data_IF_084891612089
#
_entry.id   IF_084891612089
#
_cell.length_a   1.000
_cell.length_b   1.000
_cell.length_c   1.000
_cell.angle_alpha   90.00
_cell.angle_beta   90.00
_cell.angle_gamma   90.00
#
_symmetry.space_group_name_H-M   'P 1'
#
loop_
_entity.id
_entity.type
_entity.pdbx_description
1 polymer ?
#
# COMPACT_ATOMS: atom_id res chain seq x y z
N UNK A 1 -26.62 5.98 8.42
CA UNK A 1 -26.44 4.93 9.12
C UNK A 1 -27.93 4.21 9.71
N UNK A 2 -27.55 2.85 10.20
CA UNK A 2 -28.80 2.32 10.37
C UNK A 2 -29.36 2.46 11.02
N UNK A 3 -30.47 2.87 12.05
CA UNK A 3 -31.18 3.42 13.28
C UNK A 3 -30.40 2.92 14.50
N UNK A 4 -30.05 1.32 14.82
CA UNK A 4 -29.59 1.13 16.56
C UNK A 4 -27.87 1.80 16.10
N UNK A 5 -26.86 2.31 14.96
CA UNK A 5 -25.46 2.09 14.77
C UNK A 5 -25.81 3.99 15.46
N UNK A 6 -26.33 4.59 15.54
CA UNK A 6 -26.65 6.31 15.75
C UNK A 6 -26.30 5.81 17.21
N UNK A 7 -27.26 5.42 17.37
CA UNK A 7 -28.01 5.71 19.58
C UNK A 7 -26.60 4.69 20.13
N UNK A 8 -26.05 3.38 19.47
CA UNK A 8 -24.93 3.06 20.31
C UNK A 8 -23.44 3.94 19.89
N UNK A 9 -23.35 4.67 18.64
CA UNK A 9 -22.18 5.45 18.82
C UNK A 9 -22.45 6.62 20.10
N UNK A 10 -23.63 7.40 20.02
CA UNK A 10 -23.74 8.70 21.22
C UNK A 10 -23.61 7.80 22.91
N UNK A 11 -23.85 6.72 22.94
CA UNK A 11 -23.58 5.79 23.83
C UNK A 11 -22.21 5.87 24.62
N UNK A 12 -21.32 5.62 23.22
CA UNK A 12 -20.17 5.12 23.34
C UNK A 12 -19.32 6.37 23.65
N UNK A 13 -19.86 7.74 23.25
CA UNK A 13 -18.86 8.88 23.30
C UNK A 13 -19.48 9.48 24.40
N UNK A 14 -20.82 9.64 24.86
CA UNK A 14 -20.85 10.36 25.95
C UNK A 14 -20.13 8.72 27.19
N UNK A 15 -20.00 7.92 27.03
CA UNK A 15 -19.11 7.45 28.15
C UNK A 15 -17.61 7.67 27.98
N UNK A 16 -17.36 7.80 26.97
CA UNK A 16 -16.22 8.15 26.50
C UNK A 16 -15.63 9.56 27.71
N UNK A 17 -16.38 10.70 27.66
CA UNK A 17 -16.25 11.52 28.58
C UNK A 17 -16.67 11.61 29.75
N UNK A 18 -17.51 10.55 30.12
CA UNK A 18 -17.80 10.24 31.38
C UNK A 18 -18.81 10.86 32.07
N UNK A 19 -19.82 11.11 30.96
CA UNK A 19 -21.18 11.66 31.62
C UNK A 19 -21.83 10.65 31.55
N UNK A 20 -22.68 11.19 32.93
CA UNK A 20 -23.94 10.24 32.54
C UNK A 20 -25.27 11.15 31.98
N UNK A 21 -26.76 9.96 32.11
CA UNK A 21 -27.50 10.99 31.33
C UNK A 21 -28.05 12.24 30.99
N UNK A 22 -28.26 12.24 32.50
CA UNK A 22 -28.29 13.42 33.29
C UNK A 22 -27.57 14.17 32.58
N UNK A 23 -26.55 14.57 33.08
CA UNK A 23 -25.29 15.55 32.56
C UNK A 23 -25.63 15.60 30.82
N UNK A 24 -25.27 14.87 30.03
CA UNK A 24 -25.39 15.10 28.74
C UNK A 24 -26.76 15.77 28.62
N UNK A 25 -27.61 15.61 29.22
CA UNK A 25 -28.81 16.45 29.15
C UNK A 25 -29.08 17.77 29.20
N UNK A 26 -28.36 18.01 30.71
CA UNK A 26 -27.74 19.34 30.97
C UNK A 26 -27.30 20.67 29.77
N UNK A 27 -26.54 19.54 29.19
CA UNK A 27 -25.79 20.36 27.80
C UNK A 27 -26.18 20.21 26.80
N UNK A 28 -27.18 19.43 26.22
CA UNK A 28 -27.78 19.28 25.13
C UNK A 28 -29.36 19.90 25.21
N UNK A 29 -29.83 19.85 26.14
CA UNK A 29 -31.27 20.33 26.09
C UNK A 29 -32.08 19.55 25.70
N UNK A 30 -32.13 18.10 25.80
CA UNK A 30 -33.01 17.30 25.20
C UNK A 30 -33.23 16.40 26.68
N UNK A 31 -34.88 16.27 26.43
CA UNK A 31 -35.50 15.32 27.68
C UNK A 31 -34.62 14.25 27.97
N UNK A 32 -34.15 13.42 29.05
CA UNK A 32 -33.51 12.25 29.45
C UNK A 32 -34.28 11.01 28.55
N UNK A 33 -35.66 10.97 28.74
CA UNK A 33 -36.21 10.06 27.62
C UNK A 33 -36.00 9.83 26.22
N UNK A 34 -36.06 11.16 26.16
CA UNK A 34 -35.00 11.06 24.80
C UNK A 34 -33.71 10.43 24.32
N UNK A 35 -32.81 10.91 25.36
CA UNK A 35 -31.84 9.74 25.29
C UNK A 35 -32.02 9.23 25.46
N UNK A 36 -32.46 8.32 26.01
CA UNK A 36 -32.50 6.75 26.83
C UNK A 36 -33.15 6.36 25.09
N UNK A 37 -34.32 6.55 24.78
CA UNK A 37 -34.81 6.00 23.38
C UNK A 37 -33.68 6.26 21.97
N UNK A 38 -32.83 7.40 22.37
CA UNK A 38 -32.21 7.57 20.86
C UNK A 38 -30.95 6.66 21.27
N UNK A 39 -30.29 6.59 22.58
CA UNK A 39 -29.20 5.40 22.86
C UNK A 39 -29.71 4.12 22.49
N UNK A 40 -31.14 3.56 22.84
CA UNK A 40 -31.45 2.46 23.02
C UNK A 40 -32.05 1.95 21.13
N UNK A 41 -32.07 2.69 20.31
CA UNK A 41 -31.86 2.81 19.00
C UNK A 41 -34.00 2.69 18.75
N UNK A 42 -34.61 3.13 19.57
CA UNK A 42 -35.64 3.06 19.27
C UNK A 42 -36.42 4.34 18.67
N UNK A 43 -35.59 5.63 18.22
CA UNK A 43 -36.00 6.98 17.74
C UNK A 43 -35.20 7.47 17.00
N UNK A 44 -35.20 7.41 15.47
CA UNK A 44 -34.23 8.43 14.87
C UNK A 44 -33.89 10.35 15.19
N UNK A 45 -33.46 10.61 15.97
CA UNK A 45 -33.45 11.67 16.04
C UNK A 45 -33.24 12.59 14.53
N UNK A 46 -34.19 14.21 14.93
CA UNK A 46 -33.49 15.07 13.99
C UNK A 46 -32.15 15.02 13.58
N UNK A 47 -31.00 15.64 12.39
CA UNK A 47 -30.25 16.14 12.23
C UNK A 47 -29.80 17.23 13.22
N UNK A 48 -30.57 18.20 13.09
CA UNK A 48 -30.82 19.40 14.49
C UNK A 48 -30.51 18.77 15.87
N UNK A 49 -31.20 17.48 16.42
CA UNK A 49 -30.91 17.18 17.55
C UNK A 49 -29.39 16.51 17.56
N UNK A 50 -29.11 15.96 16.43
CA UNK A 50 -28.05 15.28 16.44
C UNK A 50 -26.88 15.87 16.72
N UNK A 51 -26.93 17.44 15.91
CA UNK A 51 -25.53 18.21 15.77
C UNK A 51 -25.58 18.84 18.16
N UNK A 52 -26.72 18.89 18.53
CA UNK A 52 -27.09 19.55 19.59
C UNK A 52 -26.49 17.90 20.42
N UNK A 53 -26.62 17.35 20.88
CA UNK A 53 -25.68 16.18 21.08
C UNK A 53 -24.60 16.16 21.19
N UNK A 54 -23.89 16.14 19.74
CA UNK A 54 -22.98 16.14 19.79
C UNK A 54 -21.96 17.25 19.87
N UNK A 55 -22.13 18.22 19.93
CA UNK A 55 -21.88 19.78 20.29
C UNK A 55 -21.24 19.49 21.69
N UNK A 56 -22.29 19.12 22.52
CA UNK A 56 -22.48 18.48 24.16
C UNK A 56 -21.62 17.82 24.35
N UNK A 57 -21.22 16.99 23.36
CA UNK A 57 -20.06 15.79 23.71
C UNK A 57 -18.71 16.23 23.07
N UNK A 58 -18.86 17.68 23.06
CA UNK A 58 -17.47 18.14 21.51
C UNK A 58 -16.78 17.50 20.94
N UNK A 59 -17.99 17.11 19.77
CA UNK A 59 -17.84 16.33 18.57
C UNK A 59 -19.01 17.02 17.32
N UNK A 60 -18.21 16.72 16.16
CA UNK A 60 -18.67 17.38 14.73
C UNK A 60 -19.64 16.21 14.39
N UNK A 61 -20.39 16.72 13.64
CA UNK A 61 -21.14 15.39 12.53
C UNK A 61 -20.21 14.75 11.55
N UNK A 62 -19.34 15.61 12.00
CA UNK A 62 -17.98 14.72 10.76
C UNK A 62 -17.64 13.25 11.44
N UNK A 63 -17.66 13.24 12.86
CA UNK A 63 -17.75 12.43 13.80
C UNK A 63 -18.29 11.08 13.40
N UNK A 64 -19.83 11.24 13.36
CA UNK A 64 -20.48 10.26 13.02
C UNK A 64 -20.28 9.62 11.68
N UNK A 65 -19.67 10.29 10.85
CA UNK A 65 -19.78 9.64 9.40
C UNK A 65 -17.94 9.37 8.83
N UNK A 66 -18.17 7.45 9.11
CA UNK A 66 -17.15 6.39 8.54
C UNK A 66 -15.79 7.07 9.39
N UNK A 67 -15.32 5.24 9.94
CA UNK A 67 -14.11 5.62 9.75
C UNK A 67 -13.05 6.31 9.58
N UNK A 68 -12.12 6.75 9.94
CA UNK A 68 -11.14 7.59 9.00
C UNK A 68 -10.82 6.80 7.85
N UNK A 69 -10.51 5.41 8.32
CA UNK A 69 -10.73 4.04 7.03
C UNK A 69 -11.74 3.76 6.07
N UNK A 70 -12.82 3.41 6.79
CA UNK A 70 -14.15 3.74 5.21
C UNK A 70 -13.81 5.02 4.77
N UNK A 71 -13.46 6.45 5.40
CA UNK A 71 -13.88 7.18 3.89
C UNK A 71 -12.64 7.60 3.30
N UNK A 72 -11.32 6.98 3.74
CA UNK A 72 -10.71 6.84 2.93
C UNK A 72 -10.40 5.86 1.78
N UNK A 73 -10.86 4.55 2.04
CA UNK A 73 -11.19 3.27 0.73
C UNK A 73 -12.33 4.03 0.23
N UNK A 74 -13.56 4.53 0.28
CA UNK A 74 -14.28 5.24 -0.44
C UNK A 74 -13.38 6.22 -1.49
N UNK A 75 -13.08 7.60 -0.44
CA UNK A 75 -12.39 8.38 -1.35
C UNK A 75 -11.29 7.81 -2.50
N UNK A 76 -10.58 6.55 -2.36
CA UNK A 76 -9.85 5.60 -3.18
C UNK A 76 -10.65 5.44 -4.21
N UNK A 77 -11.51 5.07 -4.01
CA UNK A 77 -12.50 4.30 -4.97
C UNK A 77 -13.36 5.26 -6.21
N UNK A 78 -12.99 6.38 -6.26
CA UNK A 78 -13.53 7.33 -7.50
C UNK A 78 -14.38 6.70 -8.53
N UNK A 79 -15.36 6.06 -8.50
CA UNK A 79 -16.92 5.74 -9.22
C UNK A 79 -18.24 5.52 -8.34
N UNK A 80 -18.79 5.79 -8.27
CA UNK A 80 -19.78 6.15 -7.92
C UNK A 80 -20.62 4.95 -8.15
N UNK A 81 -21.43 4.18 -6.87
CA UNK A 81 -22.14 2.99 -7.30
C UNK A 81 -21.66 1.45 -7.44
N UNK A 82 -21.28 1.11 -6.03
CA UNK A 82 -21.42 -0.42 -5.53
C UNK A 82 -20.56 -0.92 -4.63
N UNK A 83 -21.51 -0.64 -2.98
CA UNK A 83 -21.32 -0.52 -1.97
C UNK A 83 -20.36 -1.95 -1.58
N UNK A 84 -20.67 -3.00 -2.06
CA UNK A 84 -20.80 -4.59 -2.30
C UNK A 84 -19.56 -5.24 -3.32
N UNK A 85 -19.03 -4.37 -4.19
CA UNK A 85 -18.28 -4.57 -5.15
C UNK A 85 -16.98 -4.30 -4.74
N UNK A 86 -16.82 -3.06 -4.21
CA UNK A 86 -15.52 -2.25 -3.71
C UNK A 86 -14.35 -3.07 -3.00
N UNK A 87 -15.08 -3.38 -1.73
CA UNK A 87 -14.14 -4.44 -0.70
C UNK A 87 -13.62 -5.64 -1.54
N UNK A 88 -14.63 -6.26 -2.32
CA UNK A 88 -14.16 -7.52 -3.16
C UNK A 88 -12.87 -6.83 -4.05
N UNK A 89 -13.35 -5.76 -4.45
CA UNK A 89 -12.16 -5.10 -5.76
C UNK A 89 -10.90 -4.90 -4.91
N UNK A 90 -10.92 -4.22 -4.08
CA UNK A 90 -9.91 -4.03 -2.95
C UNK A 90 -8.85 -5.36 -2.89
N UNK A 91 -9.45 -6.17 -1.97
CA UNK A 91 -8.59 -7.87 -1.92
C UNK A 91 -8.28 -8.24 -3.23
N UNK A 92 -9.39 -8.18 -4.49
CA UNK A 92 -8.74 -8.83 -5.34
C UNK A 92 -7.79 -8.05 -6.24
N UNK A 93 -7.05 -6.98 -5.94
CA UNK A 93 -6.00 -5.83 -6.21
C UNK A 93 -4.94 -6.48 -5.59
N UNK A 94 -5.07 -6.33 -3.94
CA UNK A 94 -3.81 -6.46 -3.40
C UNK A 94 -3.62 -8.22 -3.66
N UNK A 95 -4.45 -8.96 -4.08
CA UNK A 95 -4.35 -10.53 -3.86
C UNK A 95 -3.32 -10.45 -5.26
N UNK A 96 -3.87 -9.81 -6.40
CA UNK A 96 -3.11 -9.46 -7.82
C UNK A 96 -1.50 -9.37 -7.30
N UNK A 97 -1.56 -7.89 -6.63
CA UNK A 97 -0.67 -7.44 -5.82
C UNK A 97 0.98 -8.75 -5.32
N UNK A 98 0.52 -9.16 -4.72
CA UNK A 98 1.29 -10.41 -3.97
C UNK A 98 1.58 -11.64 -4.90
N UNK A 99 0.65 -12.20 -5.95
CA UNK A 99 0.71 -12.96 -6.88
C UNK A 99 1.13 -12.60 -7.88
N UNK A 100 1.58 -11.25 -8.08
CA UNK A 100 2.35 -10.77 -9.06
C UNK A 100 3.66 -10.63 -8.68
N UNK A 101 3.98 -10.30 -7.49
CA UNK A 101 5.08 -10.06 -6.82
C UNK A 101 5.55 -11.68 -6.94
N UNK A 102 5.34 -12.95 -6.59
CA UNK A 102 6.14 -14.25 -6.51
C UNK A 102 6.50 -14.45 -7.89
N UNK A 103 5.40 -13.97 -9.14
CA UNK A 103 5.82 -14.13 -10.49
C UNK A 103 7.07 -13.21 -11.23
N UNK A 104 7.25 -11.73 -10.54
CA UNK A 104 7.98 -11.28 -10.75
C UNK A 104 9.16 -11.63 -9.76
N UNK A 105 9.63 -11.93 -8.50
CA UNK A 105 10.03 -12.63 -8.28
C UNK A 105 11.23 -14.20 -9.08
N UNK A 106 9.90 -15.03 -9.45
CA UNK A 106 10.67 -15.73 -10.82
C UNK A 106 11.17 -15.39 -12.10
N UNK A 107 10.35 -14.60 -12.36
CA UNK A 107 10.98 -14.14 -13.32
C UNK A 107 12.04 -12.98 -13.21
N UNK A 108 12.23 -12.73 -12.02
CA UNK A 108 13.88 -12.11 -12.31
C UNK A 108 15.48 -13.01 -11.96
N UNK A 109 14.90 -14.31 -11.28
CA UNK A 109 15.92 -15.29 -12.00
C UNK A 109 15.81 -15.67 -13.07
N UNK A 110 15.39 -15.85 -14.10
CA UNK A 110 15.69 -16.13 -15.09
C UNK A 110 16.30 -14.82 -16.08
N UNK A 111 15.92 -13.69 -15.38
CA UNK A 111 16.26 -12.52 -16.31
C UNK A 111 17.58 -12.69 -15.36
N UNK A 112 18.84 -12.44 -14.78
CA UNK A 112 19.61 -13.06 -13.59
C UNK A 112 20.76 -13.83 -14.68
N UNK A 113 20.04 -14.84 -15.57
CA UNK A 113 20.29 -16.18 -15.48
C UNK A 113 20.81 -15.23 -17.39
N UNK A 114 19.84 -14.38 -17.65
CA UNK A 114 19.95 -14.20 -19.48
C UNK A 114 21.20 -13.11 -19.21
N UNK A 115 21.23 -12.26 -18.49
CA UNK A 115 21.97 -11.11 -17.92
C UNK A 115 23.51 -11.61 -17.89
N UNK A 116 23.88 -12.25 -16.96
CA UNK A 116 24.97 -12.69 -16.67
C UNK A 116 25.64 -14.16 -17.25
N UNK A 117 24.53 -14.37 -18.33
CA UNK A 117 25.09 -15.33 -19.46
C UNK A 117 25.73 -14.43 -20.64
N UNK A 118 24.99 -13.00 -20.96
CA UNK A 118 25.41 -12.69 -21.60
C UNK A 118 26.90 -12.00 -21.51
N UNK A 119 26.46 -11.72 -20.41
CA UNK A 119 27.89 -10.39 -19.90
C UNK A 119 29.42 -11.80 -20.26
N UNK A 120 29.11 -13.19 -20.03
CA UNK A 120 29.91 -13.99 -20.41
C UNK A 120 30.38 -14.61 -21.78
N UNK A 121 29.56 -14.63 -22.63
CA UNK A 121 29.19 -15.40 -23.58
C UNK A 121 28.88 -14.53 -24.90
N UNK A 122 28.37 -13.28 -24.54
CA UNK A 122 27.88 -12.39 -25.26
C UNK A 122 26.82 -13.15 -26.38
N UNK A 123 25.78 -13.77 -25.66
CA UNK A 123 24.82 -14.29 -26.34
C UNK A 123 24.24 -14.74 -24.83
N UNK A 124 22.49 -14.50 -25.30
CA UNK A 124 21.67 -14.83 -24.69
C UNK A 124 21.40 -16.27 -24.46
N UNK A 125 20.77 -16.73 -23.18
CA UNK A 125 21.00 -18.29 -22.57
C UNK A 125 19.63 -18.89 -23.69
N UNK A 126 18.75 -18.54 -23.01
CA UNK A 126 17.30 -18.99 -23.61
C UNK A 126 17.10 -18.31 -25.00
N UNK A 127 17.97 -17.16 -25.70
CA UNK A 127 18.03 -16.27 -27.14
C UNK A 127 17.23 -15.03 -26.79
N UNK A 128 17.23 -14.11 -27.90
CA UNK A 128 16.85 -12.87 -27.14
C UNK A 128 15.65 -12.51 -27.52
N UNK A 129 14.55 -13.62 -28.37
CA UNK A 129 13.01 -13.73 -28.58
C UNK A 129 12.57 -13.85 -26.89
N UNK A 130 13.05 -14.90 -25.91
CA UNK A 130 12.65 -15.18 -25.14
C UNK A 130 13.24 -14.30 -23.86
N UNK A 131 14.40 -13.21 -23.97
CA UNK A 131 14.89 -12.38 -23.25
C UNK A 131 14.02 -11.52 -23.16
N UNK A 132 13.51 -10.72 -24.48
CA UNK A 132 12.29 -9.60 -24.60
C UNK A 132 11.15 -9.87 -23.91
N UNK A 133 10.63 -10.91 -24.03
CA UNK A 133 9.26 -11.64 -23.71
C UNK A 133 9.59 -11.69 -21.77
N UNK A 134 10.59 -12.22 -21.49
CA UNK A 134 10.62 -12.11 -19.64
C UNK A 134 10.71 -10.99 -19.35
N UNK A 135 11.71 -9.90 -20.15
CA UNK A 135 11.74 -8.63 -19.64
C UNK A 135 10.52 -8.16 -20.11
N UNK A 136 9.85 -8.43 -20.46
CA UNK A 136 8.33 -7.54 -20.75
C UNK A 136 7.37 -7.69 -19.31
N UNK A 137 7.39 -9.18 -19.70
CA UNK A 137 6.69 -9.95 -18.29
C UNK A 137 6.79 -9.67 -16.92
N UNK A 138 8.55 -9.47 -16.81
CA UNK A 138 8.64 -9.05 -15.64
C UNK A 138 8.33 -7.37 -15.59
N UNK A 139 8.30 -6.60 -15.92
CA UNK A 139 8.00 -5.15 -16.33
C UNK A 139 6.71 -5.35 -15.49
N UNK A 140 5.46 -5.78 -16.13
CA UNK A 140 4.61 -5.84 -15.83
C UNK A 140 4.31 -6.41 -14.83
N UNK A 141 4.88 -7.39 -14.31
CA UNK A 141 4.62 -8.51 -12.37
C UNK A 141 4.90 -7.36 -11.55
N UNK A 142 6.29 -6.95 -12.00
CA UNK A 142 6.87 -5.46 -11.13
C UNK A 142 5.80 -4.92 -10.77
N UNK A 143 5.47 -3.92 -12.36
CA UNK A 143 3.98 -2.68 -11.97
C UNK A 143 3.04 -3.16 -11.22
N UNK A 144 2.37 -4.26 -11.62
CA UNK A 144 1.47 -4.85 -10.59
C UNK A 144 1.66 -4.95 -9.02
N UNK A 145 2.64 -5.38 -8.70
CA UNK A 145 3.63 -5.81 -7.37
C UNK A 145 3.49 -4.52 -7.03
N UNK A 146 4.15 -3.48 -7.56
CA UNK A 146 4.63 -2.10 -6.87
C UNK A 146 3.18 -1.32 -6.60
N UNK A 147 2.25 -1.69 -7.72
CA UNK A 147 0.70 -0.89 -7.32
C UNK A 147 -0.06 -1.19 -5.85
N UNK A 148 0.23 -2.92 -5.58
CA UNK A 148 -0.16 -2.88 -4.44
C UNK A 148 0.43 -1.86 -3.48
N UNK A 149 1.36 -1.44 -3.33
CA UNK A 149 2.28 -0.52 -2.69
C UNK A 149 1.72 0.89 -2.41
N UNK A 150 1.19 1.53 -3.98
CA UNK A 150 0.74 2.87 -3.89
C UNK A 150 -0.86 2.34 -3.31
N UNK A 151 -1.50 1.12 -3.36
CA UNK A 151 -2.79 0.92 -2.60
C UNK A 151 -2.60 1.02 -1.27
N UNK A 152 -2.10 0.34 -0.50
CA UNK A 152 -1.71 0.36 0.88
C UNK A 152 -0.80 2.05 1.66
N UNK A 153 -0.10 2.39 0.78
CA UNK A 153 0.43 3.44 0.98
C UNK A 153 -1.08 4.87 1.21
N UNK A 154 -1.83 4.35 0.32
CA UNK A 154 -3.15 5.66 0.20
C UNK A 154 -3.85 5.10 1.32
N UNK A 155 -4.20 3.69 1.82
CA UNK A 155 -5.29 3.49 2.34
C UNK A 155 -4.33 3.21 4.01
N UNK A 156 -3.64 3.23 4.41
CA UNK A 156 -2.50 3.33 5.53
C UNK A 156 -2.20 4.82 6.01
N UNK A 157 -2.43 5.98 4.91
CA UNK A 157 -2.15 7.46 4.84
C UNK A 157 -0.43 7.76 4.76
N UNK A 158 0.27 6.34 4.31
CA UNK A 158 1.69 6.36 4.09
C UNK A 158 2.19 6.93 2.58
N UNK A 159 1.91 8.30 2.87
CA UNK A 159 2.06 9.10 1.34
C UNK A 159 3.43 8.70 1.00
N UNK A 160 4.71 8.87 1.90
CA UNK A 160 5.61 8.30 1.02
C UNK A 160 5.88 6.98 0.47
N UNK A 161 5.35 6.26 0.64
CA UNK A 161 5.38 4.70 0.35
C UNK A 161 4.37 4.69 -0.96
N UNK A 162 3.51 5.48 -0.93
CA UNK A 162 3.13 5.60 -2.19
C UNK A 162 3.87 6.11 -3.71
N UNK A 163 4.41 7.37 -3.08
CA UNK A 163 5.31 8.17 -3.96
C UNK A 163 6.48 7.24 -4.47
N UNK A 164 7.01 6.52 -3.80
CA UNK A 164 8.71 5.34 -3.48
C UNK A 164 7.95 4.30 -4.63
N UNK A 165 6.91 3.91 -4.35
CA UNK A 165 6.21 2.66 -5.36
C UNK A 165 5.87 3.29 -6.42
N UNK A 166 5.77 4.62 -6.67
CA UNK A 166 5.41 4.93 -8.04
C UNK A 166 6.91 4.89 -8.93
N UNK A 167 7.30 5.57 -8.04
CA UNK A 167 9.45 6.34 -8.35
C UNK A 167 9.65 4.79 -9.10
N UNK A 168 9.44 3.88 -8.25
CA UNK A 168 9.98 2.48 -8.15
C UNK A 168 9.25 1.55 -9.90
N UNK A 169 8.02 2.02 -9.72
CA UNK A 169 7.68 1.35 -11.31
C UNK A 169 7.91 1.93 -12.50
N UNK A 170 7.99 4.04 -12.13
CA UNK A 170 8.57 4.21 -13.16
C UNK A 170 10.07 3.98 -13.90
N UNK A 171 11.06 4.29 -12.87
CA UNK A 171 11.99 3.93 -12.99
C UNK A 171 12.36 2.04 -13.61
N UNK A 172 11.65 1.13 -12.82
CA UNK A 172 11.63 -0.13 -13.52
C UNK A 172 11.50 -0.26 -15.27
N UNK A 173 10.00 0.54 -15.46
CA UNK A 173 9.84 0.80 -17.01
C UNK A 173 10.53 1.24 -17.75
N UNK A 174 10.98 2.23 -17.57
CA UNK A 174 12.70 2.84 -17.83
C UNK A 174 13.55 2.04 -18.68
N UNK A 175 14.01 1.40 -17.52
CA UNK A 175 15.06 0.27 -17.58
C UNK A 175 14.58 -1.13 -18.46
N UNK A 176 13.36 -1.46 -18.07
CA UNK A 176 12.86 -2.45 -18.83
C UNK A 176 12.65 -2.00 -20.84
N UNK A 177 11.96 -1.08 -20.88
CA UNK A 177 11.81 -0.16 -22.24
C UNK A 177 13.70 -0.35 -22.91
N UNK A 178 14.55 0.50 -22.22
CA UNK A 178 15.42 0.72 -22.48
C UNK A 178 16.54 -0.81 -22.98
N UNK A 179 16.30 -1.56 -22.25
CA UNK A 179 16.79 -2.88 -22.48
C UNK A 179 16.40 -4.05 -23.60
N UNK A 180 14.76 -3.29 -24.27
CA UNK A 180 14.62 -4.24 -25.26
C UNK A 180 14.63 -3.21 -26.35
N UNK A 181 14.90 -1.71 -26.18
CA UNK A 181 15.04 -1.23 -27.53
C UNK A 181 16.82 -1.10 -27.66
N UNK A 182 17.72 -1.24 -26.68
CA UNK A 182 19.02 -1.12 -27.01
C UNK A 182 19.69 -2.78 -27.38
N UNK A 183 18.75 -3.75 -27.69
CA UNK A 183 19.02 -4.68 -27.74
C UNK A 183 19.99 -5.30 -29.35
N UNK A 184 20.00 -4.39 -30.39
CA UNK A 184 20.64 -4.18 -31.47
C UNK A 184 21.09 -3.04 -32.16
N UNK A 185 20.97 -1.82 -31.23
CA UNK A 185 21.38 -0.50 -31.69
C UNK A 185 22.22 -0.24 -30.59
N UNK A 186 22.60 -0.57 -29.50
CA UNK A 186 24.36 -0.44 -28.88
C UNK A 186 24.31 1.41 -28.75
N UNK A 187 23.35 1.73 -28.09
CA UNK A 187 23.09 3.27 -28.00
C UNK A 187 24.03 3.72 -26.80
N UNK A 188 24.16 2.80 -25.68
CA UNK A 188 24.88 3.31 -24.25
C UNK A 188 25.70 2.44 -24.07
N UNK A 189 27.09 2.62 -24.18
CA UNK A 189 28.04 1.48 -23.58
C UNK A 189 27.58 0.56 -22.68
N UNK A 190 27.72 -0.87 -22.52
CA UNK A 190 27.42 -1.87 -21.23
C UNK A 190 27.92 -1.30 -19.60
N UNK A 191 29.37 -0.72 -19.86
CA UNK A 191 29.76 0.00 -18.59
C UNK A 191 28.85 1.01 -18.21
N UNK A 192 28.55 1.89 -19.27
CA UNK A 192 27.84 3.10 -18.59
C UNK A 192 26.31 2.89 -18.08
N UNK A 193 25.93 1.87 -18.97
CA UNK A 193 24.71 1.27 -18.81
C UNK A 193 24.19 0.41 -17.69
N UNK A 194 25.26 -0.74 -17.20
CA UNK A 194 25.38 -1.22 -15.66
C UNK A 194 25.70 0.03 -14.37
N UNK A 195 26.37 1.49 -14.51
CA UNK A 195 26.58 2.35 -13.37
C UNK A 195 24.90 3.02 -13.64
N UNK A 196 24.24 3.19 -14.23
CA UNK A 196 22.70 3.53 -14.60
C UNK A 196 22.10 2.93 -13.49
N UNK A 197 22.20 1.40 -14.43
CA UNK A 197 20.85 1.12 -13.85
C UNK A 197 21.39 0.54 -12.18
N UNK A 198 22.78 0.32 -11.97
CA UNK A 198 23.15 0.26 -10.15
C UNK A 198 22.49 1.73 -9.57
N UNK A 199 22.65 3.27 -9.95
CA UNK A 199 22.37 3.92 -9.18
C UNK A 199 21.38 4.28 -9.28
N UNK A 200 20.00 3.76 -10.71
CA UNK A 200 19.13 3.83 -10.07
C UNK A 200 18.24 2.88 -9.44
N UNK A 201 18.45 1.65 -9.23
CA UNK A 201 17.85 0.89 -7.92
C UNK A 201 18.55 1.04 -6.82
N UNK A 202 19.83 1.41 -6.84
CA UNK A 202 19.94 2.17 -5.37
C UNK A 202 19.21 3.45 -4.77
N UNK A 203 18.58 4.18 -5.81
CA UNK A 203 18.15 4.84 -5.53
C UNK A 203 16.39 4.11 -5.10
N UNK A 204 16.22 3.35 -6.17
CA UNK A 204 14.62 2.94 -5.52
C UNK A 204 14.32 2.00 -3.89
N UNK A 205 15.82 1.48 -3.90
CA UNK A 205 15.83 0.27 -2.79
C UNK A 205 16.16 1.44 -1.39
N UNK A 206 16.70 2.82 -1.30
CA UNK A 206 16.76 3.51 -0.35
C UNK A 206 15.17 4.20 -0.46
N UNK A 207 14.32 5.16 -1.52
CA UNK A 207 13.43 5.13 -1.57
C UNK A 207 12.03 4.56 -0.30
N UNK A 208 12.68 3.29 -0.80
CA UNK A 208 11.45 2.35 -0.29
C UNK A 208 12.07 1.91 1.01
N UNK A 209 13.09 1.59 0.99
CA UNK A 209 13.53 1.47 2.59
C UNK A 209 13.03 2.91 3.50
N UNK A 210 13.19 3.61 3.28
CA UNK A 210 12.33 5.06 3.73
C UNK A 210 11.33 4.60 4.19
N UNK A 211 10.48 4.56 2.72
CA UNK A 211 9.13 4.42 3.16
C UNK A 211 8.72 3.56 3.96
N UNK A 212 9.36 1.88 3.68
CA UNK A 212 8.78 1.08 5.21
C UNK A 212 9.32 1.62 6.39
N UNK A 213 10.04 2.03 6.47
CA UNK A 213 10.44 2.93 8.01
C UNK A 213 9.44 3.96 8.74
N UNK A 214 8.83 4.79 7.65
CA UNK A 214 8.10 5.15 8.21
C UNK A 214 6.48 4.70 8.33
N UNK A 215 6.43 3.43 7.84
CA UNK A 215 5.16 2.85 7.65
C UNK A 215 4.74 1.96 9.45
N UNK A 216 4.10 2.66 9.95
CA UNK A 216 4.09 2.33 11.52
C UNK A 216 2.60 1.34 11.74
N UNK A 217 1.33 1.23 10.61
CA UNK A 217 0.25 0.74 10.69
C UNK A 217 0.61 -1.21 10.46
N UNK A 218 1.67 -1.67 10.15
CA UNK A 218 1.73 -2.91 9.62
C UNK A 218 2.25 -3.60 10.88
N UNK A 219 2.73 -3.12 11.84
CA UNK A 219 4.06 -3.86 12.83
C UNK A 219 5.43 -3.53 12.36
N UNK A 220 6.17 -4.71 13.06
CA UNK A 220 7.67 -4.46 12.81
C UNK A 220 7.78 -4.94 11.81
N UNK A 221 7.00 -5.52 10.90
CA UNK A 221 7.80 -6.21 9.31
C UNK A 221 8.13 -5.41 8.72
N UNK A 222 7.55 -4.08 8.27
CA UNK A 222 8.23 -3.18 7.08
C UNK A 222 9.13 -2.80 7.59
N UNK A 223 9.11 -2.37 9.09
CA UNK A 223 10.70 -1.52 9.83
C UNK A 223 11.88 -2.42 9.62
N UNK A 224 11.61 -3.63 9.64
CA UNK A 224 12.90 -4.88 9.25
C UNK A 224 13.47 -4.64 7.69
N UNK A 225 12.01 -4.89 6.45
CA UNK A 225 12.43 -4.83 5.02
C UNK A 225 13.23 -3.36 4.93
N UNK A 226 12.58 -2.30 5.15
CA UNK A 226 12.75 -0.56 5.54
C UNK A 226 14.51 -0.72 5.58
N UNK A 227 15.26 -1.58 6.87
CA UNK A 227 16.71 -1.75 7.02
C UNK A 227 17.06 -2.36 6.05
N UNK A 228 16.76 -3.26 5.43
CA UNK A 228 17.37 -4.26 4.59
C UNK A 228 17.66 -3.84 3.40
N UNK A 229 16.30 -2.93 2.77
CA UNK A 229 16.07 -1.91 1.96
C UNK A 229 17.42 -1.06 1.59
N UNK A 230 17.33 -0.23 3.07
CA UNK A 230 18.43 1.07 3.07
C UNK A 230 19.82 0.15 2.76
N UNK A 231 20.43 -1.24 3.11
CA UNK A 231 21.61 -1.50 3.05
C UNK A 231 21.58 -2.01 1.32
N UNK A 232 20.83 -2.78 0.53
CA UNK A 232 20.80 -2.93 -0.41
C UNK A 232 20.98 -1.95 -1.66
N UNK A 233 20.52 -0.94 -1.28
CA UNK A 233 20.19 0.44 -1.82
C UNK A 233 21.88 1.08 -1.77
N UNK A 234 22.53 1.14 -0.78
CA UNK A 234 24.05 1.44 -0.14
C UNK A 234 25.12 0.26 -1.32
N UNK A 235 24.54 -0.57 -1.36
CA UNK A 235 25.25 -1.87 -1.93
C UNK A 235 25.33 -1.87 -3.11
N UNK A 236 23.98 -1.24 -4.14
CA UNK A 236 24.02 -0.61 -5.43
C UNK A 236 24.46 0.20 -5.78
N UNK A 237 24.14 1.48 -4.95
CA UNK A 237 25.43 2.68 -4.93
C UNK A 237 26.74 2.57 -5.13
N UNK A 238 27.15 1.40 -4.38
CA UNK A 238 28.61 1.04 -4.34
C UNK A 238 28.94 0.46 -6.37
N UNK A 239 28.14 0.10 -6.99
CA UNK A 239 28.50 -0.16 -8.39
C UNK A 239 28.90 -1.65 -7.88
N UNK A 240 29.96 -2.05 -7.39
CA UNK A 240 30.68 -2.82 -7.21
C UNK A 240 29.79 -4.29 -6.34
N UNK A 241 28.96 -3.66 -5.40
CA UNK A 241 28.54 -4.72 -4.76
C UNK A 241 27.04 -5.23 -5.23
N UNK A 242 26.70 -4.30 -6.14
CA UNK A 242 25.60 -4.93 -7.65
C UNK A 242 25.30 -6.59 -7.56
N UNK A 243 26.66 -6.97 -7.59
CA UNK A 243 26.96 -8.50 -7.96
C UNK A 243 26.13 -9.61 -7.03
N UNK A 244 26.56 -8.64 -5.68
CA UNK A 244 25.37 -9.28 -4.46
C UNK A 244 24.63 -8.88 -4.03
N UNK A 245 24.02 -7.20 -4.57
CA UNK A 245 22.69 -7.05 -4.13
C UNK A 245 22.06 -7.19 -5.08
N UNK A 246 22.11 -7.66 -6.49
CA UNK A 246 21.13 -8.20 -7.32
C UNK A 246 20.62 -9.50 -6.72
N UNK A 247 21.23 -10.48 -6.58
CA UNK A 247 20.47 -11.66 -6.19
C UNK A 247 19.96 -11.20 -4.52
N UNK A 248 20.38 -10.96 -3.77
CA UNK A 248 19.71 -10.17 -2.55
C UNK A 248 18.26 -10.37 -2.95
N UNK A 249 18.16 -9.27 -3.72
CA UNK A 249 17.04 -8.61 -3.80
C UNK A 249 16.15 -9.48 -4.18
N UNK A 250 15.98 -10.64 -4.49
CA UNK A 250 15.01 -11.87 -4.73
C UNK A 250 14.54 -11.80 -3.09
N UNK A 251 15.03 -11.89 -2.29
CA UNK A 251 14.80 -12.38 -0.67
C UNK A 251 14.00 -10.64 -0.24
N UNK A 252 13.70 -9.73 -0.72
CA UNK A 252 13.64 -8.82 -0.55
C UNK A 252 11.63 -8.70 -1.03
N UNK A 253 12.11 -9.48 -2.46
CA UNK A 253 11.18 -9.46 -3.08
C UNK A 253 9.86 -10.18 -2.35
N UNK A 254 10.67 -11.21 -1.64
CA UNK A 254 9.78 -12.64 -0.54
C UNK A 254 9.01 -11.61 0.62
N UNK A 255 9.66 -10.63 1.20
CA UNK A 255 9.52 -9.67 1.91
C UNK A 255 8.05 -8.79 1.63
N UNK A 256 8.13 -7.86 0.57
CA UNK A 256 7.25 -7.23 0.45
C UNK A 256 6.10 -8.26 -0.40
N UNK A 257 5.92 -9.25 -0.43
CA UNK A 257 4.73 -9.97 -0.35
C UNK A 257 4.39 -10.61 0.94
N UNK A 258 4.74 -10.75 1.75
CA UNK A 258 4.62 -11.31 2.93
C UNK A 258 4.15 -9.65 3.66
N UNK A 259 4.59 -8.60 3.14
CA UNK A 259 3.82 -6.58 3.79
C UNK A 259 2.40 -6.96 3.03
N UNK A 260 2.58 -6.94 1.62
CA UNK A 260 1.15 -7.27 0.96
C UNK A 260 -0.05 -8.15 1.94
N UNK A 261 0.77 -9.56 2.43
CA UNK A 261 -0.10 -10.43 3.15
C UNK A 261 -0.77 -10.12 4.47
N UNK A 262 -0.04 -9.49 5.07
CA UNK A 262 0.06 -8.22 6.03
C UNK A 262 -0.80 -7.56 6.20
N UNK A 263 -0.59 -6.57 5.11
CA UNK A 263 -1.72 -5.59 4.83
C UNK A 263 -3.04 -6.26 4.94
N UNK A 264 -3.24 -7.47 3.82
CA UNK A 264 -4.56 -7.94 3.71
C UNK A 264 -5.34 -8.25 4.61
N UNK A 265 -4.59 -9.06 5.89
CA UNK A 265 -5.02 -9.44 7.55
C UNK A 265 -5.52 -8.38 7.99
N UNK A 266 -4.62 -7.63 7.99
CA UNK A 266 -5.15 -5.93 8.97
C UNK A 266 -6.17 -5.73 8.46
N UNK A 267 -6.16 -5.27 6.90
CA UNK A 267 -7.66 -4.52 6.82
C UNK A 267 -8.76 -5.85 7.07
N UNK A 268 -8.61 -7.22 6.77
CA UNK A 268 -10.03 -8.12 7.41
C UNK A 268 -10.36 -7.88 8.97
N UNK A 269 -9.56 -7.79 9.95
CA UNK A 269 -9.49 -7.40 10.69
C UNK A 269 -10.00 -6.28 11.53
N UNK A 270 -10.03 -5.03 10.79
CA UNK A 270 -10.57 -3.98 10.74
C UNK A 270 -12.02 -3.52 10.32
N UNK A 271 -12.02 -4.37 9.00
CA UNK A 271 -13.86 -4.88 8.50
C UNK A 271 -14.36 -5.64 9.15
N UNK A 272 -14.18 -6.62 10.08
CA UNK A 272 -14.77 -7.48 10.79
C UNK A 272 -15.32 -6.95 12.88
N UNK A 273 -14.20 -5.89 12.55
CA UNK A 273 -14.77 -5.48 14.16
C UNK A 273 -16.08 -4.14 13.73
#
# INVERSE_FOLDING_TARGET
MKQPQLGLKILELRQQKGFTQEELVEQCNISVRTIQRIEAGEVTPRVYTIKTILAALDRDLDDLQETYFEKQVKKVFLIEIDENKDISFLFKQLNLGWIAGIISMILLVFQLIEETTYLTSNSYYFGEIPYVIITIFSAIAFALHMRAFVLIGELFKANFLKTSAIIAIAINTLIALYSVFDLHFMYINLEAFAVIYSVLFGVVFICMGIAFLKTNHLGQLPKVTGIINLVLGGMFLTIILTVVAGPASILVQGLYVAIILKAIDTLRKQISK
#
